data_IF_008080409561
#
_entry.id   IF_008080409561
#
_cell.length_a   1.000
_cell.length_b   1.000
_cell.length_c   1.000
_cell.angle_alpha   90.00
_cell.angle_beta   90.00
_cell.angle_gamma   90.00
#
_symmetry.space_group_name_H-M   'P 1'
#
loop_
_entity.id
_entity.type
_entity.pdbx_description
1 polymer ?
#
# COMPACT_ATOMS: atom_id res chain seq x y z
N UNK A 1 -0.44 14.34 22.83
CA UNK A 1 -0.51 14.23 21.36
C UNK A 1 0.51 13.16 21.29
N UNK A 2 0.21 11.62 20.76
CA UNK A 2 1.45 10.69 20.45
C UNK A 2 1.88 11.23 19.79
N UNK A 3 3.73 11.35 20.08
CA UNK A 3 4.36 11.80 19.43
C UNK A 3 4.72 10.61 18.19
N UNK A 4 3.89 10.32 17.36
CA UNK A 4 3.75 9.35 16.19
C UNK A 4 5.18 9.12 15.61
N UNK A 5 5.89 8.43 15.63
CA UNK A 5 7.31 7.74 15.51
C UNK A 5 7.45 6.94 14.84
N UNK A 6 7.64 6.62 14.00
CA UNK A 6 8.31 5.95 12.76
C UNK A 6 9.68 4.78 13.56
N UNK A 7 9.53 3.82 13.26
CA UNK A 7 10.41 2.37 14.04
C UNK A 7 11.76 2.72 12.84
N UNK A 8 12.14 2.15 13.39
CA UNK A 8 13.82 1.93 12.77
C UNK A 8 13.84 0.72 11.85
N UNK A 9 12.71 0.02 11.83
CA UNK A 9 12.85 -0.72 11.15
C UNK A 9 12.16 -0.50 9.65
N UNK A 10 10.73 0.16 10.18
CA UNK A 10 10.64 1.39 8.89
C UNK A 10 10.99 2.14 8.49
N UNK A 11 12.11 3.29 8.99
CA UNK A 11 12.84 4.00 8.48
C UNK A 11 13.71 3.17 7.52
N UNK A 12 14.62 2.21 7.95
CA UNK A 12 15.93 1.31 7.00
C UNK A 12 14.61 0.52 6.24
N UNK A 13 13.05 0.18 5.91
CA UNK A 13 12.56 0.08 4.48
C UNK A 13 12.41 1.00 3.61
N UNK A 14 12.20 1.95 4.38
CA UNK A 14 11.80 3.25 3.19
C UNK A 14 13.31 3.89 2.27
N UNK A 15 14.39 3.36 3.13
CA UNK A 15 15.53 3.99 2.76
C UNK A 15 16.10 2.88 1.96
N UNK A 16 15.83 1.47 2.39
CA UNK A 16 16.68 0.57 1.59
C UNK A 16 15.55 -0.22 0.51
N UNK A 17 14.28 -0.12 0.44
CA UNK A 17 13.21 -1.06 -0.32
C UNK A 17 12.61 -0.10 -1.57
N UNK A 18 11.75 1.33 -0.91
CA UNK A 18 11.02 1.90 -1.21
C UNK A 18 11.47 2.77 -2.10
N UNK A 19 12.53 3.84 -1.06
CA UNK A 19 13.51 4.72 -2.13
C UNK A 19 14.34 4.04 -3.54
N UNK A 20 15.17 2.59 -3.38
CA UNK A 20 15.73 2.16 -4.67
C UNK A 20 14.76 1.62 -5.47
N UNK A 21 13.58 1.38 -5.17
CA UNK A 21 12.63 1.01 -6.08
C UNK A 21 11.62 2.54 -6.91
N UNK A 22 11.77 3.70 -5.95
CA UNK A 22 11.25 4.78 -7.02
C UNK A 22 12.55 5.76 -7.95
N UNK A 23 13.42 5.25 -7.12
CA UNK A 23 15.10 6.16 -7.98
C UNK A 23 14.95 5.20 -9.13
N UNK A 24 15.02 4.19 -9.32
CA UNK A 24 14.60 2.84 -10.23
C UNK A 24 13.17 3.29 -11.57
N UNK A 25 11.83 3.72 -10.80
CA UNK A 25 11.06 4.19 -11.48
C UNK A 25 11.71 4.98 -12.46
N UNK A 26 11.47 6.27 -11.42
CA UNK A 26 11.66 7.79 -11.69
C UNK A 26 12.99 8.05 -12.97
N UNK A 27 14.23 6.81 -13.00
CA UNK A 27 15.25 6.86 -13.81
C UNK A 27 14.58 6.25 -15.24
N UNK A 28 13.58 5.31 -15.31
CA UNK A 28 13.72 4.29 -16.28
C UNK A 28 12.61 5.16 -17.34
N UNK A 29 10.96 5.77 -16.58
CA UNK A 29 10.15 6.58 -17.02
C UNK A 29 11.00 7.82 -17.65
N UNK A 30 11.99 8.35 -16.77
CA UNK A 30 12.60 9.75 -17.13
C UNK A 30 11.06 10.90 -16.83
N UNK A 31 10.32 10.48 -16.05
CA UNK A 31 9.72 11.70 -15.11
C UNK A 31 9.80 11.61 -13.81
N UNK A 32 9.44 13.01 -12.95
CA UNK A 32 8.92 13.17 -11.79
C UNK A 32 7.62 11.99 -11.50
N UNK A 33 7.58 11.76 -10.74
CA UNK A 33 6.04 11.07 -9.79
C UNK A 33 5.32 11.40 -9.13
N UNK A 34 4.26 11.47 -9.45
CA UNK A 34 2.63 11.78 -8.31
C UNK A 34 2.51 10.71 -7.32
N UNK A 35 2.87 11.14 -6.28
CA UNK A 35 2.64 10.29 -5.13
C UNK A 35 1.31 10.92 -4.50
N UNK A 36 0.38 9.72 -3.97
CA UNK A 36 -0.87 10.22 -2.96
C UNK A 36 -0.55 8.68 -1.61
N UNK A 37 -1.02 9.25 -0.64
CA UNK A 37 -0.45 8.67 0.53
C UNK A 37 -0.65 9.10 1.75
N UNK A 38 -0.35 8.67 2.75
CA UNK A 38 -0.46 8.61 4.41
C UNK A 38 0.78 9.08 5.12
N UNK A 39 1.58 10.22 4.57
CA UNK A 39 2.83 10.84 5.30
C UNK A 39 2.92 10.87 6.65
N UNK A 40 1.71 11.32 7.67
CA UNK A 40 2.04 11.47 8.64
C UNK A 40 2.84 12.90 8.93
N UNK A 41 2.46 13.79 9.71
CA UNK A 41 2.67 15.12 10.24
C UNK A 41 4.11 15.75 9.89
N UNK A 42 5.11 14.72 10.08
CA UNK A 42 6.35 14.94 9.75
C UNK A 42 6.83 14.60 8.42
N UNK A 43 5.76 13.54 7.79
CA UNK A 43 6.05 13.33 6.41
C UNK A 43 7.66 12.87 5.59
N UNK A 44 8.01 12.03 6.44
CA UNK A 44 9.37 11.13 6.57
C UNK A 44 9.49 10.43 5.36
N UNK A 45 8.25 10.02 4.50
CA UNK A 45 7.95 9.22 3.37
C UNK A 45 8.10 10.62 2.21
N UNK A 46 7.50 11.66 2.24
CA UNK A 46 7.59 12.69 1.56
C UNK A 46 9.22 13.03 1.59
N UNK A 47 9.86 13.57 2.67
CA UNK A 47 11.01 14.18 2.98
C UNK A 47 12.52 13.49 2.05
N UNK A 48 12.23 11.87 1.95
CA UNK A 48 13.24 11.16 1.68
C UNK A 48 12.95 10.72 0.32
N UNK A 49 11.98 10.86 -0.06
CA UNK A 49 11.56 10.03 -1.88
C UNK A 49 11.15 11.88 -2.85
N UNK A 50 11.74 12.96 -2.21
CA UNK A 50 11.29 14.12 -2.74
C UNK A 50 12.25 14.53 -4.01
N UNK A 51 12.93 14.58 -4.14
CA UNK A 51 13.53 14.09 -5.11
C UNK A 51 13.32 13.43 -6.72
N UNK A 52 12.29 12.61 -6.23
CA UNK A 52 11.85 11.89 -7.34
C UNK A 52 10.36 12.22 -7.88
N UNK A 53 9.77 12.96 -6.36
CA UNK A 53 8.51 13.67 -6.61
C UNK A 53 8.26 14.81 -7.32
N UNK A 54 6.79 15.12 -8.33
CA UNK A 54 6.67 16.29 -9.30
C UNK A 54 5.54 16.40 -8.17
N UNK A 55 4.37 15.56 -7.49
CA UNK A 55 3.52 16.12 -7.24
C UNK A 55 3.17 15.26 -6.21
N UNK A 56 1.69 16.27 -4.83
CA UNK A 56 2.01 15.42 -3.66
C UNK A 56 0.11 15.22 -3.58
N UNK A 57 0.33 14.48 -3.05
CA UNK A 57 -1.37 14.27 -2.72
C UNK A 57 -1.40 13.36 -1.57
N UNK A 58 -1.85 13.87 -0.04
CA UNK A 58 -1.81 13.78 0.79
C UNK A 58 -3.34 13.43 2.16
N UNK A 59 -3.36 12.57 2.50
CA UNK A 59 -4.26 12.52 3.48
C UNK A 59 -3.83 12.65 5.02
N UNK A 60 -4.48 13.65 6.04
CA UNK A 60 -3.91 13.63 6.97
C UNK A 60 -5.38 13.57 8.15
N UNK A 61 -5.50 12.76 9.15
CA UNK A 61 -6.22 13.02 9.73
C UNK A 61 -5.93 13.93 11.38
N UNK A 62 -6.93 14.24 12.09
CA UNK A 62 -6.44 15.47 12.89
C UNK A 62 -6.15 14.24 14.26
N UNK A 63 -6.93 13.47 14.31
CA UNK A 63 -6.40 12.98 16.28
C UNK A 63 -6.64 11.27 15.76
N UNK A 64 -5.36 10.39 15.30
CA UNK A 64 -5.43 8.89 15.07
C UNK A 64 -5.21 8.34 17.10
N UNK A 65 -6.06 7.41 16.96
CA UNK A 65 -7.13 6.52 15.96
C UNK A 65 -8.24 6.67 16.45
N UNK A 66 -9.16 8.03 16.51
CA UNK A 66 -10.38 8.13 17.12
C UNK A 66 -10.53 8.66 15.59
N UNK A 67 -12.31 8.49 15.32
CA UNK A 67 -12.86 8.81 14.67
C UNK A 67 -12.64 10.18 14.26
N UNK A 68 -13.14 10.95 13.36
CA UNK A 68 -12.94 12.21 12.34
C UNK A 68 -14.26 12.93 13.59
N UNK A 69 -13.58 13.78 14.37
CA UNK A 69 -14.46 15.24 14.66
C UNK A 69 -14.24 16.59 14.96
N UNK A 70 -14.70 16.98 13.91
CA UNK A 70 -14.21 18.34 13.24
C UNK A 70 -14.65 19.46 14.09
N UNK A 71 -15.54 19.09 15.26
CA UNK A 71 -15.76 20.28 16.12
C UNK A 71 -14.66 20.05 17.43
N UNK A 72 -14.42 18.81 17.79
CA UNK A 72 -13.72 19.03 18.89
C UNK A 72 -12.04 18.69 18.59
N UNK A 73 -11.50 18.23 17.27
CA UNK A 73 -9.96 17.79 17.05
C UNK A 73 -9.43 18.89 16.43
N UNK A 74 -8.10 19.25 16.37
CA UNK A 74 -7.70 20.29 16.25
C UNK A 74 -7.05 19.85 14.55
N UNK A 75 -6.51 21.15 13.84
CA UNK A 75 -6.39 20.77 12.81
C UNK A 75 -4.53 20.55 12.57
N UNK A 76 -3.99 21.41 13.90
CA UNK A 76 -2.46 21.51 13.59
C UNK A 76 -1.53 20.26 12.73
N UNK A 77 -2.17 19.09 12.74
CA UNK A 77 -1.39 18.15 12.44
C UNK A 77 -1.64 18.42 10.44
N UNK A 78 -2.77 18.91 10.49
CA UNK A 78 -3.08 19.23 9.02
C UNK A 78 -2.01 20.23 8.31
N UNK A 79 -1.84 21.44 9.31
CA UNK A 79 -1.61 23.11 9.26
C UNK A 79 -0.10 22.62 8.84
N UNK A 80 0.91 21.75 10.06
CA UNK A 80 1.69 21.42 10.06
C UNK A 80 2.14 21.05 8.68
N UNK A 81 1.63 19.68 8.08
CA UNK A 81 1.84 18.72 6.72
C UNK A 81 2.01 20.15 5.72
N UNK A 82 0.79 20.90 5.44
CA UNK A 82 0.72 21.93 4.81
C UNK A 82 1.54 23.04 4.36
N UNK A 83 1.72 23.51 5.66
CA UNK A 83 3.09 24.22 5.94
C UNK A 83 4.25 23.47 4.98
N UNK A 84 4.60 22.23 5.61
CA UNK A 84 6.06 21.87 4.76
C UNK A 84 5.79 21.58 3.85
N UNK A 85 4.43 21.21 2.70
CA UNK A 85 4.82 20.76 1.44
C UNK A 85 4.55 22.65 0.44
N UNK A 86 3.93 23.59 1.67
CA UNK A 86 4.38 24.64 0.56
C UNK A 86 5.72 25.01 0.73
N UNK A 87 6.62 24.77 1.66
CA UNK A 87 7.96 25.23 1.54
C UNK A 87 8.84 24.65 0.40
N UNK A 88 8.25 23.25 0.63
CA UNK A 88 9.18 22.53 -0.35
C UNK A 88 8.78 22.94 -1.94
N UNK A 89 7.38 23.50 -2.25
CA UNK A 89 6.96 23.47 -3.76
C UNK A 89 7.96 25.49 -3.29
N UNK A 90 7.80 26.13 -2.69
CA UNK A 90 8.44 27.47 -2.89
C UNK A 90 9.85 27.47 -2.81
N UNK A 91 10.52 25.66 -2.48
CA UNK A 91 12.04 25.60 -3.00
C UNK A 91 11.89 24.87 -4.20
N UNK A 92 11.01 24.99 -4.94
CA UNK A 92 10.78 24.30 -6.37
C UNK A 92 11.22 22.63 -6.37
N UNK A 93 11.35 21.99 -4.91
CA UNK A 93 11.02 20.83 -4.98
C UNK A 93 10.21 19.70 -5.85
N UNK A 94 9.05 19.89 -5.47
CA UNK A 94 7.62 19.74 -5.56
C UNK A 94 7.00 21.21 -7.02
N UNK A 95 5.87 20.59 -7.91
CA UNK A 95 5.15 21.47 -8.71
C UNK A 95 3.98 21.92 -8.07
N UNK A 96 3.63 21.10 -7.31
CA UNK A 96 2.42 21.02 -6.53
C UNK A 96 1.68 20.30 -5.47
N UNK A 97 1.24 20.56 -4.94
CA UNK A 97 0.50 19.70 -3.54
C UNK A 97 -0.48 19.70 -2.81
N UNK A 98 -1.56 18.70 -2.78
CA UNK A 98 -2.98 18.68 -2.10
C UNK A 98 -2.77 18.23 -0.56
N UNK A 99 -3.43 18.57 0.37
CA UNK A 99 -3.30 18.03 1.29
C UNK A 99 -4.90 18.13 1.78
N UNK A 100 -5.66 16.76 2.15
CA UNK A 100 -7.05 17.06 2.69
C UNK A 100 -7.20 16.11 4.03
N UNK A 101 -8.20 16.80 4.64
CA UNK A 101 -7.87 16.58 6.47
C UNK A 101 -9.10 15.85 6.33
N UNK A 102 -8.58 14.42 6.96
CA UNK A 102 -9.20 13.36 7.40
C UNK A 102 -8.70 12.16 6.80
N UNK A 103 -9.04 11.36 7.58
CA UNK A 103 -8.33 9.74 6.68
C UNK A 103 -8.96 9.66 5.58
N UNK A 104 -7.75 8.62 4.90
CA UNK A 104 -8.05 8.71 3.40
C UNK A 104 -9.39 7.61 3.29
N UNK A 105 -9.47 6.74 4.21
CA UNK A 105 -11.00 5.82 3.87
C UNK A 105 -12.15 6.76 3.90
N UNK A 106 -12.46 7.87 4.69
CA UNK A 106 -13.49 8.73 4.65
C UNK A 106 -13.54 9.93 3.70
N UNK A 107 -12.25 10.42 3.06
CA UNK A 107 -11.88 11.11 2.24
C UNK A 107 -12.44 10.47 0.99
N UNK A 108 -12.13 9.44 0.16
CA UNK A 108 -12.07 8.62 -0.66
C UNK A 108 -13.21 8.10 -1.17
N UNK A 109 -14.25 7.58 0.03
CA UNK A 109 -15.34 7.20 -0.33
C UNK A 109 -16.34 7.86 -0.20
N UNK A 110 -16.54 9.46 0.17
CA UNK A 110 -17.28 10.29 0.92
C UNK A 110 -16.72 11.36 -0.35
N UNK A 111 -16.03 11.45 -1.68
CA UNK A 111 -15.32 12.24 -2.51
C UNK A 111 -15.34 13.82 -1.87
N UNK A 112 -14.90 14.05 -0.47
CA UNK A 112 -14.84 15.35 0.09
C UNK A 112 -13.86 15.05 1.53
N UNK A 113 -13.45 16.23 1.89
CA UNK A 113 -12.65 15.84 2.86
C UNK A 113 -13.70 16.71 4.33
N UNK A 114 -13.02 16.83 5.66
CA UNK A 114 -13.62 17.01 6.23
C UNK A 114 -13.71 18.44 6.68
N UNK A 115 -12.89 19.03 5.40
CA UNK A 115 -13.34 20.95 5.07
C UNK A 115 -13.92 21.49 4.37
N UNK A 116 -14.63 20.28 3.76
CA UNK A 116 -15.28 20.30 3.01
C UNK A 116 -14.89 20.51 1.77
N UNK A 117 -13.61 19.98 1.48
CA UNK A 117 -12.44 19.87 -0.28
C UNK A 117 -13.22 19.07 -0.87
N UNK A 118 -13.56 19.22 -2.30
CA UNK A 118 -13.87 18.56 -2.80
C UNK A 118 -12.88 17.19 -3.26
N UNK A 119 -12.48 16.16 -3.39
CA UNK A 119 -11.40 15.23 -3.94
C UNK A 119 -11.58 14.43 -5.13
N UNK A 120 -10.48 14.80 -5.99
CA UNK A 120 -10.67 14.52 -7.69
C UNK A 120 -9.36 14.15 -7.44
N UNK A 121 -9.15 13.10 -8.32
CA UNK A 121 -8.18 12.28 -8.82
C UNK A 121 -7.83 12.75 -10.29
N UNK A 122 -7.59 13.67 -11.08
CA UNK A 122 -7.54 14.16 -12.43
C UNK A 122 -6.12 13.54 -13.10
N UNK A 123 -5.02 13.21 -12.22
CA UNK A 123 -3.99 12.53 -13.01
C UNK A 123 -3.10 11.25 -12.73
N UNK A 124 -2.73 10.52 -13.32
CA UNK A 124 -2.26 9.38 -13.16
C UNK A 124 -1.30 9.29 -11.97
N UNK A 125 -1.85 8.66 -10.60
CA UNK A 125 -0.66 8.71 -9.61
C UNK A 125 0.15 7.45 -9.84
N UNK A 126 1.60 7.34 -9.61
CA UNK A 126 2.73 6.82 -9.82
C UNK A 126 2.99 6.06 -8.46
N UNK A 127 2.81 6.37 -7.33
CA UNK A 127 3.14 6.17 -6.31
C UNK A 127 2.15 6.19 -4.96
N UNK A 128 1.55 5.34 -5.08
CA UNK A 128 0.75 4.79 -3.73
C UNK A 128 1.17 4.59 -2.25
N UNK A 129 1.13 5.41 -1.10
CA UNK A 129 2.00 4.78 -0.29
C UNK A 129 0.66 4.86 1.14
N UNK A 130 -0.17 3.72 1.21
CA UNK A 130 -0.92 3.28 1.74
C UNK A 130 -1.01 2.24 3.30
N UNK A 131 -0.36 3.50 4.18
CA UNK A 131 0.25 3.30 5.67
C UNK A 131 -0.92 2.70 6.15
N UNK A 132 -1.71 1.79 6.40
CA UNK A 132 -2.83 2.12 6.86
C UNK A 132 -2.69 1.30 8.68
N UNK A 133 -2.28 2.03 9.77
CA UNK A 133 -1.76 1.43 10.83
C UNK A 133 -2.45 0.93 12.02
N UNK A 134 -3.73 0.15 11.39
CA UNK A 134 -4.75 -0.19 11.80
C UNK A 134 -4.76 -1.84 11.13
N UNK A 135 -5.51 -2.75 11.44
CA UNK A 135 -6.21 -4.08 11.20
C UNK A 135 -6.97 -3.53 9.82
N UNK A 136 -6.64 -4.60 8.55
CA UNK A 136 -7.04 -4.17 7.66
C UNK A 136 -8.88 -4.63 7.37
N UNK A 137 -9.17 -4.97 8.35
CA UNK A 137 -10.66 -5.57 8.18
C UNK A 137 -11.35 -4.16 9.58
N UNK A 138 -10.79 -3.62 10.26
CA UNK A 138 -11.49 -3.01 11.10
C UNK A 138 -11.89 -1.40 10.18
N UNK A 139 -12.98 -1.21 10.20
CA UNK A 139 -13.58 -0.43 9.81
C UNK A 139 -13.76 1.38 10.29
N UNK A 140 -13.65 2.69 10.10
CA UNK A 140 -13.65 3.53 10.81
C UNK A 140 -15.12 4.16 10.24
N UNK A 141 -15.84 4.26 11.06
CA UNK A 141 -16.97 5.13 11.50
C UNK A 141 -16.86 6.54 11.17
N UNK A 142 -17.99 6.81 10.20
CA UNK A 142 -18.01 8.62 9.68
C UNK A 142 -18.75 8.89 9.46
N UNK A 143 -19.46 10.22 8.74
CA UNK A 143 -20.62 10.79 8.64
C UNK A 143 -20.74 11.10 6.85
N UNK A 144 -21.48 10.85 5.86
CA UNK A 144 -21.43 10.26 4.91
C UNK A 144 -22.01 12.24 4.53
N UNK A 145 -22.11 12.31 3.37
CA UNK A 145 -22.52 14.03 2.80
C UNK A 145 -24.04 14.31 3.18
N UNK A 146 -24.45 13.47 3.59
CA UNK A 146 -25.98 13.34 4.00
C UNK A 146 -26.33 13.33 5.21
N UNK A 147 -25.16 13.28 6.24
CA UNK A 147 -25.32 13.17 7.51
C UNK A 147 -25.34 11.39 8.35
N UNK A 148 -25.82 10.64 7.15
CA UNK A 148 -25.56 9.25 7.60
C UNK A 148 -24.20 8.40 8.47
N UNK A 149 -24.83 7.82 9.17
CA UNK A 149 -22.74 7.31 9.44
C UNK A 149 -23.05 6.00 8.82
N UNK A 150 -21.85 6.12 8.07
CA UNK A 150 -21.13 4.91 7.44
C UNK A 150 -20.16 4.21 8.14
N UNK A 151 -19.48 2.97 7.26
CA UNK A 151 -18.33 2.26 7.68
C UNK A 151 -17.32 2.25 6.71
N UNK A 152 -15.87 3.01 6.44
CA UNK A 152 -15.35 2.94 5.70
C UNK A 152 -13.90 1.84 5.87
N UNK A 153 -14.02 0.82 5.17
CA UNK A 153 -12.99 -0.38 4.94
C UNK A 153 -12.35 0.36 3.96
N UNK A 154 -10.52 -0.23 4.42
CA UNK A 154 -9.50 0.11 3.67
C UNK A 154 -9.91 -0.57 2.33
N UNK A 155 -10.04 -2.00 2.02
CA UNK A 155 -10.19 -2.37 0.96
C UNK A 155 -11.43 -1.81 -0.32
N UNK A 156 -12.36 -1.29 0.39
CA UNK A 156 -12.93 -0.32 -0.73
C UNK A 156 -12.54 0.86 -0.77
N UNK A 157 -11.36 1.29 -0.52
CA UNK A 157 -10.77 2.58 -0.45
C UNK A 157 -9.69 1.93 -1.61
N UNK A 158 -9.02 0.91 -1.78
CA UNK A 158 -8.59 0.30 -2.39
C UNK A 158 -8.66 0.26 -3.88
N UNK A 159 -9.90 -0.68 -3.76
CA UNK A 159 -11.13 -0.53 -4.81
C UNK A 159 -11.32 1.09 -5.58
N UNK A 160 -11.63 2.05 -5.01
CA UNK A 160 -12.13 3.14 -5.33
C UNK A 160 -10.48 3.71 -5.92
N UNK A 161 -9.78 3.73 -5.61
CA UNK A 161 -8.20 4.31 -6.00
C UNK A 161 -7.79 3.38 -7.13
N UNK A 162 -8.25 2.17 -7.24
CA UNK A 162 -7.78 1.73 -8.56
C UNK A 162 -9.10 2.06 -9.89
N UNK A 163 -10.55 1.82 -9.26
CA UNK A 163 -11.60 2.59 -10.18
C UNK A 163 -10.78 3.61 -10.81
N UNK A 164 -10.54 4.86 -9.84
CA UNK A 164 -9.88 6.19 -10.44
C UNK A 164 -9.14 6.54 -11.10
N UNK A 165 -8.10 5.58 -10.70
CA UNK A 165 -6.68 5.72 -11.81
C UNK A 165 -7.59 5.01 -13.08
N UNK A 166 -8.23 3.87 -13.23
CA UNK A 166 -8.81 4.01 -14.28
C UNK A 166 -9.42 4.40 -15.31
N UNK A 167 -10.11 5.85 -14.56
CA UNK A 167 -11.02 6.54 -15.22
C UNK A 167 -10.58 7.23 -16.09
N UNK A 168 -8.95 7.63 -15.73
CA UNK A 168 -8.02 8.68 -16.17
C UNK A 168 -7.98 8.18 -17.68
N UNK A 169 -7.80 9.24 -18.48
CA UNK A 169 -7.36 8.87 -19.98
C UNK A 169 -5.92 8.85 -20.21
N UNK A 170 -5.23 7.79 -19.91
CA UNK A 170 -3.83 7.83 -20.10
C UNK A 170 -3.51 6.21 -20.41
N UNK A 171 -3.00 6.37 -21.49
CA UNK A 171 -2.54 4.58 -21.87
C UNK A 171 -1.55 3.94 -21.52
N UNK A 172 -0.81 4.61 -20.49
CA UNK A 172 0.67 4.33 -20.00
C UNK A 172 0.77 4.10 -17.93
N UNK A 173 -0.48 4.26 -17.75
CA UNK A 173 -0.99 3.96 -16.24
C UNK A 173 -0.02 2.84 -15.44
N UNK A 174 0.78 3.03 -14.96
CA UNK A 174 1.82 2.42 -14.20
C UNK A 174 2.27 2.56 -12.74
N UNK A 175 2.37 2.22 -11.90
CA UNK A 175 2.64 2.54 -10.45
C UNK A 175 2.89 1.75 -9.53
N UNK A 176 3.56 2.17 -8.48
CA UNK A 176 3.72 1.11 -7.06
C UNK A 176 2.91 1.96 -5.81
N UNK A 177 2.60 0.45 -5.80
CA UNK A 177 1.74 0.57 -4.38
C UNK A 177 2.68 -0.19 -3.47
N UNK A 178 2.83 0.86 -2.27
CA UNK A 178 3.57 0.54 -0.82
C UNK A 178 2.17 0.28 -0.14
N UNK A 179 1.62 -0.86 0.31
CA UNK A 179 1.11 -0.90 1.85
C UNK A 179 1.09 -1.84 2.71
N UNK A 180 1.05 -1.24 3.74
CA UNK A 180 1.67 -1.35 5.39
C UNK A 180 0.08 -1.81 5.69
N UNK A 181 0.12 -2.71 6.85
CA UNK A 181 -0.94 -3.26 7.64
C UNK A 181 -0.34 -4.10 8.78
N UNK A 182 -0.98 -4.18 9.84
CA UNK A 182 -1.13 -4.45 11.46
C UNK A 182 -1.33 -5.66 10.99
N UNK A 183 -0.22 -7.11 10.90
CA UNK A 183 -0.59 -8.43 11.15
C UNK A 183 -1.61 -8.89 12.34
N UNK A 184 -3.03 -8.39 12.62
CA UNK A 184 -3.68 -8.46 13.06
C UNK A 184 -5.02 -8.59 12.30
N UNK A 185 -5.48 -9.50 12.95
CA UNK A 185 -7.09 -9.57 12.36
C UNK A 185 -8.21 -9.85 13.14
N UNK A 186 -9.90 -10.20 13.29
CA UNK A 186 -10.48 -10.41 13.48
C UNK A 186 -10.71 -12.32 13.06
N UNK A 187 -10.76 -13.43 13.95
CA UNK A 187 -10.74 -14.85 13.87
C UNK A 187 -12.01 -15.34 12.75
N UNK A 188 -12.67 -14.37 12.88
CA UNK A 188 -13.82 -14.46 12.23
C UNK A 188 -13.74 -14.30 10.77
N UNK A 189 -13.18 -13.54 10.73
CA UNK A 189 -13.09 -12.94 8.82
C UNK A 189 -12.25 -13.67 8.20
N UNK A 190 -11.33 -14.11 8.92
CA UNK A 190 -10.12 -15.42 8.37
C UNK A 190 -10.85 -16.12 8.15
N UNK A 191 -11.47 -16.92 9.51
CA UNK A 191 -12.46 -18.82 9.54
C UNK A 191 -13.31 -18.03 8.33
N UNK A 192 -13.87 -17.24 7.81
CA UNK A 192 -14.29 -17.12 6.85
C UNK A 192 -13.84 -17.51 5.86
N UNK A 193 -12.97 -16.34 5.31
CA UNK A 193 -12.25 -16.75 4.05
C UNK A 193 -11.45 -17.94 3.95
N UNK A 194 -11.19 -18.90 5.10
CA UNK A 194 -10.57 -20.08 4.83
C UNK A 194 -11.96 -21.47 4.55
N UNK A 195 -12.66 -21.07 5.13
CA UNK A 195 -13.87 -21.71 4.76
C UNK A 195 -14.23 -21.78 3.17
N UNK A 196 -14.70 -20.43 2.82
CA UNK A 196 -15.21 -19.89 1.73
C UNK A 196 -14.22 -19.93 0.61
N UNK A 197 -12.62 -20.87 0.24
CA UNK A 197 -12.06 -20.27 -0.69
C UNK A 197 -12.37 -21.97 -1.24
N UNK A 198 -12.38 -21.38 -2.61
CA UNK A 198 -12.37 -22.82 -3.42
C UNK A 198 -11.51 -22.60 -4.10
N UNK A 199 -10.21 -21.86 -3.83
CA UNK A 199 -9.15 -22.31 -4.66
C UNK A 199 -7.85 -23.08 -3.77
N UNK A 200 -8.09 -24.20 -4.96
CA UNK A 200 -7.26 -25.65 -4.21
C UNK A 200 -5.29 -25.21 -4.06
N UNK A 201 -4.76 -24.08 -4.24
CA UNK A 201 -3.52 -23.39 -4.06
C UNK A 201 -3.67 -22.93 -2.67
N UNK A 202 -5.12 -22.24 -2.32
CA UNK A 202 -4.60 -21.48 -0.90
C UNK A 202 -4.95 -22.67 0.11
N UNK A 203 -6.12 -23.69 0.13
CA UNK A 203 -6.32 -24.43 0.64
C UNK A 203 -4.91 -25.30 1.55
N UNK A 204 -3.79 -25.78 0.08
CA UNK A 204 -2.79 -26.45 0.36
C UNK A 204 -1.95 -25.59 1.19
N UNK A 205 -1.70 -24.29 0.85
CA UNK A 205 -1.12 -23.31 1.37
C UNK A 205 -1.22 -22.90 3.01
N UNK A 206 -2.35 -22.99 3.08
CA UNK A 206 -3.15 -22.77 4.47
C UNK A 206 -2.78 -23.84 5.73
N UNK A 207 -3.01 -25.34 4.99
CA UNK A 207 -2.88 -26.48 5.28
C UNK A 207 -1.32 -26.55 6.01
N UNK A 208 -0.40 -25.69 5.09
CA UNK A 208 1.21 -25.83 5.47
C UNK A 208 1.42 -25.40 6.69
N UNK A 209 0.28 -24.28 6.73
CA UNK A 209 0.60 -23.34 7.83
C UNK A 209 0.02 -24.36 9.07
N UNK A 210 -0.70 -25.52 8.85
CA UNK A 210 -1.25 -26.02 9.97
C UNK A 210 -0.73 -26.19 11.28
N UNK A 211 1.00 -26.26 10.89
CA UNK A 211 2.13 -26.77 12.04
C UNK A 211 2.35 -25.98 13.06
N UNK A 212 2.35 -24.79 12.83
CA UNK A 212 2.70 -23.43 13.40
C UNK A 212 1.47 -22.72 14.48
N UNK A 213 2.26 -21.33 14.95
CA UNK A 213 1.10 -21.15 16.14
C UNK A 213 1.30 -19.38 16.02
N UNK A 214 0.43 -19.01 16.92
CA UNK A 214 0.53 -17.22 17.18
C UNK A 214 0.84 -16.87 15.97
N UNK A 215 1.48 -15.61 15.63
CA UNK A 215 1.94 -14.34 14.59
C UNK A 215 2.32 -14.84 13.87
N UNK A 216 2.67 -16.01 14.00
CA UNK A 216 3.68 -16.36 12.31
C UNK A 216 2.94 -17.53 11.42
N UNK A 217 1.48 -18.07 12.23
CA UNK A 217 0.56 -18.36 11.05
C UNK A 217 -0.65 -17.33 11.12
N UNK A 218 -0.65 -16.46 11.69
CA UNK A 218 -1.25 -15.12 11.33
C UNK A 218 -0.73 -14.26 10.20
N UNK A 219 0.40 -14.34 10.47
CA UNK A 219 0.75 -13.00 9.26
C UNK A 219 1.03 -13.70 7.87
N UNK A 220 1.49 -15.42 8.18
CA UNK A 220 1.12 -16.17 6.64
C UNK A 220 -0.18 -15.98 6.28
N UNK A 221 -1.10 -16.59 6.76
CA UNK A 221 -2.54 -16.51 6.73
C UNK A 221 -3.15 -15.17 5.95
N UNK A 222 -2.93 -14.10 6.85
CA UNK A 222 -2.79 -12.75 6.15
C UNK A 222 -1.99 -12.16 4.85
N UNK A 223 -1.18 -12.74 4.98
CA UNK A 223 -0.59 -13.07 3.46
C UNK A 223 -1.10 -13.19 2.53
N UNK A 224 -1.62 -14.62 1.71
CA UNK A 224 -2.69 -14.90 1.34
C UNK A 224 -3.82 -14.14 1.12
N UNK A 225 -4.53 -13.52 1.91
CA UNK A 225 -5.65 -13.21 2.04
C UNK A 225 -5.42 -11.93 1.27
N UNK A 226 -4.86 -11.26 1.62
CA UNK A 226 -4.26 -9.98 1.59
C UNK A 226 -3.80 -10.25 -0.56
N UNK A 227 -3.10 -11.37 -0.74
CA UNK A 227 -2.49 -10.92 -1.99
C UNK A 227 -3.62 -11.29 -2.93
N UNK A 228 -4.63 -12.59 -2.47
CA UNK A 228 -5.88 -13.07 -3.52
C UNK A 228 -6.99 -12.21 -3.67
N UNK A 229 -7.26 -11.25 -2.42
CA UNK A 229 -7.87 -9.52 -2.63
C UNK A 229 -6.97 -8.95 -3.60
N UNK A 230 -5.92 -8.72 -3.63
CA UNK A 230 -5.75 -7.77 -4.25
C UNK A 230 -5.94 -7.76 -5.91
N UNK A 231 -5.18 -9.19 -5.95
CA UNK A 231 -4.87 -9.86 -7.22
C UNK A 231 -6.28 -9.26 -8.00
N UNK A 232 -7.33 -10.19 -7.24
CA UNK A 232 -8.55 -9.92 -7.68
C UNK A 232 -9.13 -8.89 -8.39
N UNK A 233 -9.28 -7.26 -7.20
CA UNK A 233 -9.60 -6.06 -7.10
C UNK A 233 -8.30 -5.71 -8.67
N UNK A 234 -7.00 -5.62 -8.84
CA UNK A 234 -6.58 -5.37 -9.90
C UNK A 234 -6.60 -5.73 -11.05
N UNK A 235 -6.79 -7.14 -10.97
CA UNK A 235 -7.54 -7.80 -12.42
C UNK A 235 -8.79 -7.12 -12.82
N UNK A 236 -9.88 -7.09 -12.05
CA UNK A 236 -11.52 -6.43 -12.12
C UNK A 236 -10.96 -5.21 -12.51
N UNK A 237 -10.38 -4.09 -12.23
CA UNK A 237 -9.82 -2.90 -12.73
C UNK A 237 -8.89 -2.81 -14.12
N UNK A 238 -8.71 -4.03 -14.45
CA UNK A 238 -7.37 -4.04 -15.95
C UNK A 238 -6.18 -3.78 -15.11
N UNK A 239 -5.52 -3.70 -14.53
CA UNK A 239 -4.38 -3.86 -14.08
C UNK A 239 -3.73 -5.31 -13.87
N UNK A 240 -2.65 -5.31 -14.32
CA UNK A 240 -1.86 -6.67 -14.05
C UNK A 240 -1.24 -6.20 -12.51
N UNK A 241 -1.21 -6.93 -11.21
CA UNK A 241 -0.58 -6.48 -10.33
C UNK A 241 0.95 -7.71 -10.23
N UNK A 242 1.88 -7.07 -9.50
CA UNK A 242 2.96 -7.84 -9.64
C UNK A 242 3.45 -7.84 -7.99
N UNK A 243 3.30 -8.17 -7.26
CA UNK A 243 3.68 -8.55 -6.06
C UNK A 243 5.27 -8.75 -5.70
N UNK A 244 6.05 -8.32 -5.17
CA UNK A 244 7.70 -8.25 -4.35
C UNK A 244 7.16 -9.10 -3.34
N UNK A 245 8.43 -9.85 -2.93
CA UNK A 245 8.46 -10.22 -1.47
C UNK A 245 8.03 -9.74 0.05
N UNK A 246 7.21 -9.79 0.65
CA UNK A 246 6.58 -9.31 1.61
C UNK A 246 7.31 -9.48 2.60
N UNK A 247 8.02 -8.09 3.16
CA UNK A 247 8.53 -7.73 4.55
C UNK A 247 7.89 -7.56 5.38
N UNK A 248 8.13 -8.53 6.76
CA UNK A 248 7.83 -8.93 8.03
C UNK A 248 8.47 -8.25 8.84
N UNK A 249 8.03 -7.15 9.67
CA UNK A 249 8.96 -5.93 10.67
C UNK A 249 8.39 -5.76 12.01
N UNK A 250 8.97 -5.22 13.41
CA UNK A 250 8.53 -4.98 14.26
C UNK A 250 7.96 -3.23 14.16
N UNK A 251 7.05 -2.98 13.73
CA UNK A 251 6.78 -1.36 13.95
C UNK A 251 6.52 -0.93 15.52
N UNK A 252 6.21 0.53 15.38
CA UNK A 252 5.91 1.08 16.67
C UNK A 252 4.82 0.17 17.70
N UNK A 253 5.42 0.21 19.19
CA UNK A 253 4.77 -0.38 20.21
C UNK A 253 4.81 -1.53 20.05
N UNK A 254 5.79 -2.39 19.28
CA UNK A 254 6.10 -4.25 18.84
C UNK A 254 5.07 -4.65 18.09
N UNK A 255 4.10 -3.65 17.24
CA UNK A 255 3.34 -4.39 16.76
C UNK A 255 3.53 -5.47 15.32
N UNK A 256 3.68 -6.22 14.79
CA UNK A 256 3.84 -6.78 14.25
C UNK A 256 3.53 -6.46 12.74
N UNK A 257 3.81 -6.04 11.80
CA UNK A 257 3.45 -5.12 10.31
C UNK A 257 3.86 -6.10 9.25
N UNK A 258 2.99 -6.23 8.25
CA UNK A 258 3.31 -6.84 6.85
C UNK A 258 3.24 -5.23 5.77
N UNK A 259 4.47 -5.19 5.64
CA UNK A 259 4.40 -4.91 4.16
C UNK A 259 4.35 -5.08 2.69
N UNK A 260 3.68 -4.84 2.51
CA UNK A 260 3.42 -5.49 0.66
C UNK A 260 4.34 -4.20 -0.11
N UNK A 261 4.41 -4.81 -1.46
CA UNK A 261 5.17 -4.01 -2.54
C UNK A 261 4.14 -4.47 -3.56
N UNK A 262 3.41 -3.31 -4.91
CA UNK A 262 2.51 -4.16 -5.62
C UNK A 262 2.70 -3.07 -7.16
N UNK A 263 3.10 -3.72 -8.21
CA UNK A 263 3.30 -2.47 -9.01
C UNK A 263 2.38 -2.98 -9.79
N UNK A 264 1.18 -1.90 -10.05
CA UNK A 264 0.21 -2.21 -11.31
C UNK A 264 0.67 -2.07 -12.47
N UNK A 265 0.80 -2.43 -13.53
CA UNK A 265 0.44 -2.28 -14.60
C UNK A 265 -0.90 -2.18 -15.77
N UNK A 266 -1.53 -1.28 -16.10
CA UNK A 266 -2.81 -1.20 -17.14
C UNK A 266 -2.48 -2.19 -17.85
N UNK A 267 -3.62 -3.13 -18.60
CA UNK A 267 -3.23 -3.98 -19.80
C UNK A 267 -4.64 -3.51 -20.35
N UNK A 268 -5.31 -3.90 -21.59
CA UNK A 268 -6.34 -4.59 -22.08
C UNK A 268 -6.77 -5.60 -22.00
N UNK A 269 -7.89 -5.18 -21.55
CA UNK A 269 -8.62 -7.47 -21.37
C UNK A 269 -8.27 -7.93 -22.14
N UNK A 270 -8.07 -9.20 -22.09
CA UNK A 270 -8.23 -10.15 -23.00
C UNK A 270 -9.45 -10.46 -23.74
N UNK A 271 -9.58 -10.97 -24.74
CA UNK A 271 -10.68 -11.37 -25.66
C UNK A 271 -11.92 -12.08 -24.79
N UNK A 272 -11.76 -12.78 -23.86
CA UNK A 272 -12.63 -13.22 -22.70
C UNK A 272 -13.00 -12.08 -21.32
N UNK A 273 -12.74 -10.82 -21.45
CA UNK A 273 -12.63 -9.88 -20.51
C UNK A 273 -11.97 -9.93 -19.33
N UNK A 274 -10.55 -10.81 -19.47
CA UNK A 274 -9.95 -11.19 -17.96
C UNK A 274 -8.23 -10.50 -18.06
N UNK A 275 -8.05 -9.79 -17.38
CA UNK A 275 -6.79 -9.37 -17.08
C UNK A 275 -5.71 -10.63 -16.56
N UNK A 276 -4.77 -11.29 -17.31
CA UNK A 276 -3.98 -12.24 -16.95
C UNK A 276 -3.25 -12.06 -15.60
N UNK A 277 -2.67 -13.33 -14.66
CA UNK A 277 -1.86 -12.89 -13.78
C UNK A 277 -0.97 -13.90 -13.97
N UNK A 278 0.22 -13.21 -13.85
CA UNK A 278 1.19 -13.93 -14.22
C UNK A 278 2.39 -14.55 -12.94
N UNK A 279 1.92 -14.14 -12.02
CA UNK A 279 2.77 -15.12 -10.84
C UNK A 279 2.17 -16.18 -10.27
N UNK A 280 2.78 -17.53 -10.09
CA UNK A 280 2.61 -18.21 -9.15
C UNK A 280 2.30 -18.21 -7.89
N UNK A 281 1.21 -18.12 -7.87
CA UNK A 281 0.45 -18.36 -5.96
C UNK A 281 0.98 -19.23 -4.94
N UNK A 282 1.13 -20.35 -5.44
CA UNK A 282 2.05 -21.47 -4.37
C UNK A 282 3.16 -20.71 -3.96
N UNK A 283 4.14 -20.30 -4.96
CA UNK A 283 5.71 -19.53 -5.27
C UNK A 283 5.56 -18.21 -4.06
N UNK A 284 4.58 -17.71 -4.87
CA UNK A 284 4.76 -16.04 -4.23
C UNK A 284 4.42 -16.08 -2.69
N UNK A 285 3.06 -16.92 -2.20
CA UNK A 285 2.71 -17.00 -0.95
C UNK A 285 4.05 -18.13 0.04
N UNK A 286 4.49 -18.85 -1.11
CA UNK A 286 5.36 -19.72 -0.17
C UNK A 286 6.70 -19.58 0.46
N UNK A 287 7.06 -18.48 -0.14
CA UNK A 287 8.08 -17.28 -0.06
C UNK A 287 8.67 -16.94 1.24
N UNK A 288 10.10 -17.26 2.03
CA UNK A 288 10.39 -16.83 2.81
C UNK A 288 10.17 -14.94 3.48
N UNK A 289 9.13 -14.50 4.36
CA UNK A 289 9.03 -13.32 4.68
C UNK A 289 10.32 -12.89 5.08
N UNK A 290 10.95 -11.41 4.46
CA UNK A 290 11.98 -10.92 4.44
C UNK A 290 11.70 -10.33 5.53
N UNK A 291 12.84 -9.74 6.50
CA UNK A 291 13.05 -8.29 7.81
C UNK A 291 13.70 -7.89 7.80
N UNK A 292 14.16 -7.08 8.67
CA UNK A 292 15.43 -5.92 9.41
C UNK A 292 15.60 -6.37 10.26
N UNK A 293 17.07 -6.93 10.20
CA UNK A 293 17.33 -7.41 11.35
C UNK A 293 18.95 -6.68 11.35
N UNK A 294 19.98 -6.00 12.26
CA UNK A 294 20.96 -5.34 12.56
C UNK A 294 21.57 -4.23 11.00
N UNK A 295 20.54 -3.80 10.59
CA UNK A 295 20.17 -2.76 9.54
C UNK A 295 20.60 -3.86 8.24
N UNK A 296 20.02 -4.94 8.25
CA UNK A 296 20.06 -5.58 6.88
C UNK A 296 18.91 -6.39 7.05
N UNK A 297 18.15 -6.34 5.36
CA UNK A 297 17.52 -7.18 5.10
C UNK A 297 17.98 -8.87 5.16
N UNK A 298 17.15 -9.74 5.89
CA UNK A 298 17.31 -10.71 6.30
C UNK A 298 15.85 -11.74 5.93
N UNK A 299 16.17 -13.10 5.64
CA UNK A 299 14.94 -14.00 5.10
C UNK A 299 14.87 -15.03 6.56
N UNK A 300 13.10 -14.32 7.54
CA UNK A 300 12.90 -15.24 8.29
C UNK A 300 12.39 -16.73 7.99
N UNK A 301 13.99 -17.53 8.91
CA UNK A 301 14.02 -19.02 8.38
C UNK A 301 12.89 -20.00 9.32
N UNK A 302 12.17 -20.76 9.16
CA UNK A 302 11.22 -21.81 10.15
C UNK A 302 11.47 -22.93 9.81
N UNK A 303 12.01 -23.39 10.54
CA UNK A 303 12.27 -25.20 10.01
C UNK A 303 11.45 -26.31 10.23
N UNK A 304 10.04 -25.82 10.74
CA UNK A 304 8.95 -26.33 10.45
C UNK A 304 8.09 -26.31 9.24
N UNK A 305 8.40 -25.07 7.98
CA UNK A 305 8.00 -25.18 6.87
C UNK A 305 9.04 -24.85 5.34
N UNK A 306 8.11 -25.59 4.77
CA UNK A 306 8.70 -25.48 3.57
C UNK A 306 8.71 -24.54 2.50
N UNK A 307 9.69 -23.49 2.88
CA UNK A 307 9.07 -21.61 2.29
C UNK A 307 10.66 -21.61 1.22
N UNK A 308 9.91 -21.25 0.24
CA UNK A 308 11.07 -20.98 -0.62
C UNK A 308 12.12 -19.60 -0.66
N UNK A 309 13.13 -19.40 -0.79
CA UNK A 309 13.68 -18.22 -0.73
C UNK A 309 13.45 -17.28 -1.74
N UNK A 310 13.81 -15.96 -1.53
CA UNK A 310 13.17 -15.04 -1.59
C UNK A 310 14.32 -13.85 -2.26
N UNK A 311 13.94 -12.83 -3.12
CA UNK A 311 15.26 -12.25 -3.63
C UNK A 311 14.84 -10.96 -2.60
N UNK A 312 16.50 -10.84 -1.94
CA UNK A 312 16.66 -8.94 -0.75
C UNK A 312 16.97 -8.25 -1.28
N UNK A 313 16.85 -8.05 -2.91
CA UNK A 313 17.41 -6.60 -3.77
C UNK A 313 15.83 -6.47 -4.48
N UNK A 314 15.18 -4.92 -3.95
CA UNK A 314 14.01 -4.63 -4.31
C UNK A 314 13.78 -4.67 -6.25
N UNK A 315 14.74 -4.11 -6.56
CA UNK A 315 15.27 -3.75 -7.91
C UNK A 315 15.27 -4.80 -9.06
N UNK A 316 15.97 -6.14 -8.50
CA UNK A 316 16.12 -7.40 -8.92
C UNK A 316 14.94 -8.09 -8.70
N UNK A 317 13.64 -7.80 -7.72
CA UNK A 317 12.56 -8.26 -7.60
C UNK A 317 11.77 -8.32 -8.77
N UNK A 318 11.96 -6.90 -9.16
CA UNK A 318 11.30 -6.22 -10.07
C UNK A 318 11.54 -6.31 -11.51
N UNK A 319 13.08 -6.09 -11.50
CA UNK A 319 13.53 -5.71 -13.19
C UNK A 319 13.46 -7.58 -14.24
N UNK A 320 13.99 -8.39 -13.49
CA UNK A 320 14.22 -9.72 -13.55
C UNK A 320 12.63 -10.42 -14.60
N UNK A 321 11.90 -9.62 -14.29
CA UNK A 321 10.34 -10.27 -14.70
C UNK A 321 9.89 -9.70 -15.96
N UNK A 322 8.84 -11.13 -16.54
CA UNK A 322 8.46 -10.19 -17.90
C UNK A 322 7.61 -9.28 -18.05
N UNK A 323 6.83 -8.93 -16.48
CA UNK A 323 6.06 -7.99 -16.95
C UNK A 323 7.19 -6.32 -17.23
N UNK A 324 8.69 -6.55 -16.30
CA UNK A 324 9.35 -5.08 -16.23
C UNK A 324 9.64 -5.34 -18.01
N UNK A 325 9.88 -6.52 -18.79
CA UNK A 325 10.63 -6.33 -20.11
C UNK A 325 9.12 -5.61 -21.20
N UNK A 326 8.37 -6.46 -20.45
CA UNK A 326 7.60 -6.31 -21.76
C UNK A 326 6.87 -4.80 -21.56
N UNK A 327 6.59 -4.15 -20.20
CA UNK A 327 5.95 -2.98 -20.19
C UNK A 327 6.53 -1.81 -19.79
N UNK A 328 7.61 -2.66 -19.16
CA UNK A 328 8.46 -0.81 -18.51
C UNK A 328 9.92 -0.61 -19.09
N UNK A 329 10.09 -1.23 -19.88
CA UNK A 329 11.21 -0.71 -20.77
C UNK A 329 11.17 0.41 -21.47
N UNK A 330 12.01 1.47 -21.37
CA UNK A 330 12.17 2.77 -22.74
C UNK A 330 11.47 2.34 -23.70
N UNK A 331 10.70 2.44 -24.49
CA UNK A 331 10.23 2.67 -26.03
C UNK A 331 11.66 2.73 -26.39
N UNK A 332 12.41 1.99 -26.94
CA UNK A 332 13.24 2.72 -27.91
C UNK A 332 13.34 3.96 -29.25
#
# INVERSE_FOLDING_TARGET
MSNFKSSKNKDFIRSNWGKPLLDFIYTNINCKLVYMGLPSPNAEDIKEWIDYLSKVIAFQCRDYPKPSDPATQSKEAVHKLEKMLLDFQRMKKIESFAVYDGYIEEVILNRRDLSLIEFNQDETVMVYNLDFCNEIDSPLDYMDKNGEPKKAYKFQVIKEILQLQKSIEDSSQKFIMFLTIRAKFEDEDISEFIKNTNNETIKQLIKNYSNISGIDKKARILRIYIIETLRNFFQHYEYIPRFLPTIQYKGTGNANILHFTVIGTRTEPTAGGTVYWHQDLKTLCGQKFITVKNEAFIRITKNELDETECTLNPIRSFRDKKEFKDYWQKAE
#
